data_IF_978932546654
#
_entry.id   IF_978932546654
#
_cell.length_a   1.000
_cell.length_b   1.000
_cell.length_c   1.000
_cell.angle_alpha   90.00
_cell.angle_beta   90.00
_cell.angle_gamma   90.00
#
_symmetry.space_group_name_H-M   'P 1'
#
loop_
_entity.id
_entity.type
_entity.pdbx_description
1 polymer ?
#
# COMPACT_ATOMS: atom_id res chain seq x y z
N UNK A 1 -10.43 8.42 5.88
CA UNK A 1 -8.75 9.25 5.16
C UNK A 1 -9.01 8.93 3.95
N UNK A 2 -8.42 9.80 3.63
CA UNK A 2 -8.36 9.66 1.82
C UNK A 2 -6.73 8.87 1.78
N UNK A 3 -5.98 8.11 0.65
CA UNK A 3 -5.27 7.75 0.07
C UNK A 3 -3.96 8.58 0.36
N UNK A 4 -4.03 9.87 0.12
CA UNK A 4 -2.93 11.12 -0.39
C UNK A 4 -2.73 11.69 1.00
N UNK A 5 -3.83 11.31 2.18
CA UNK A 5 -3.47 11.38 3.71
C UNK A 5 -2.67 10.55 4.42
N UNK A 6 -2.29 8.97 4.18
CA UNK A 6 -1.87 8.85 4.33
C UNK A 6 -0.13 9.11 4.46
N UNK A 7 0.29 8.45 5.73
CA UNK A 7 2.03 9.44 6.39
C UNK A 7 2.92 8.55 5.76
N UNK A 8 2.92 7.44 4.53
CA UNK A 8 3.89 6.54 4.00
C UNK A 8 4.63 7.81 2.89
N UNK A 9 5.39 8.42 3.13
CA UNK A 9 6.06 8.95 1.74
C UNK A 9 7.37 8.37 0.57
N UNK A 10 6.38 8.07 -0.30
CA UNK A 10 7.16 7.17 -1.54
C UNK A 10 8.41 8.09 -1.77
N UNK A 11 9.65 7.40 -2.09
CA UNK A 11 10.77 8.12 -2.25
C UNK A 11 12.01 7.98 -1.42
N UNK A 12 11.15 7.85 0.39
CA UNK A 12 11.79 7.74 1.32
C UNK A 12 12.89 6.59 1.57
N UNK A 13 13.84 6.76 1.95
CA UNK A 13 15.31 5.89 2.40
C UNK A 13 14.65 5.42 3.86
N UNK A 14 14.59 3.75 3.77
CA UNK A 14 14.49 3.22 4.88
C UNK A 14 14.86 3.47 6.17
N UNK A 15 16.13 4.24 6.36
CA UNK A 15 16.38 4.85 7.42
C UNK A 15 16.11 5.95 8.26
N UNK A 16 15.53 6.82 7.40
CA UNK A 16 14.66 7.86 7.73
C UNK A 16 13.06 7.66 7.99
N UNK A 17 12.96 6.27 8.11
CA UNK A 17 11.53 5.76 8.53
C UNK A 17 11.34 5.53 10.13
N UNK A 18 10.26 6.21 10.90
CA UNK A 18 9.72 5.81 12.41
C UNK A 18 9.11 5.09 12.64
N UNK A 19 8.14 4.69 11.39
CA UNK A 19 7.21 3.41 11.95
C UNK A 19 7.86 2.20 11.87
N UNK A 20 6.80 1.78 13.39
CA UNK A 20 7.19 -0.06 13.49
C UNK A 20 6.69 -0.65 12.33
N UNK A 21 7.60 -1.43 11.57
CA UNK A 21 7.57 -2.49 10.65
C UNK A 21 8.22 -3.61 11.12
N UNK A 22 7.34 -4.61 10.61
CA UNK A 22 7.84 -6.27 10.65
C UNK A 22 8.30 -6.95 9.10
N UNK A 23 9.48 -7.58 9.26
CA UNK A 23 9.75 -7.71 7.57
C UNK A 23 9.09 -9.41 7.67
N UNK A 24 8.25 -9.13 6.51
CA UNK A 24 7.24 -10.29 6.02
C UNK A 24 8.44 -10.86 5.16
N UNK A 25 8.44 -10.21 3.79
CA UNK A 25 8.87 -11.07 3.04
C UNK A 25 9.82 -10.38 2.00
N UNK A 26 10.66 -11.32 1.48
CA UNK A 26 11.94 -10.75 0.30
C UNK A 26 11.86 -11.26 -1.37
N UNK A 27 12.15 -10.37 -2.21
CA UNK A 27 11.99 -10.90 -3.37
C UNK A 27 13.34 -10.51 -3.81
N UNK A 28 13.86 -10.86 -5.21
CA UNK A 28 15.22 -10.10 -5.64
C UNK A 28 14.89 -8.88 -6.10
N UNK A 29 13.80 -8.26 -6.27
CA UNK A 29 13.52 -7.11 -6.86
C UNK A 29 13.07 -5.82 -5.13
N UNK A 30 12.89 -6.38 -4.20
CA UNK A 30 12.10 -6.15 -3.15
C UNK A 30 12.16 -6.46 -1.90
N UNK A 31 12.11 -5.42 -1.10
CA UNK A 31 12.07 -6.47 0.37
C UNK A 31 10.12 -5.80 1.09
N UNK A 32 9.72 -6.67 1.33
CA UNK A 32 8.34 -6.57 1.70
C UNK A 32 8.01 -6.34 3.54
N UNK A 33 7.86 -5.03 3.82
CA UNK A 33 7.29 -4.63 5.17
C UNK A 33 6.07 -4.80 5.41
N UNK A 34 5.24 -4.98 6.54
CA UNK A 34 4.07 -5.26 7.44
C UNK A 34 4.37 -3.88 8.09
N UNK A 35 3.28 -2.85 8.36
CA UNK A 35 3.19 -1.86 9.40
C UNK A 35 2.38 -2.31 10.37
N UNK A 36 3.25 -2.42 11.63
CA UNK A 36 2.35 -3.19 12.86
C UNK A 36 1.79 -2.21 13.94
N UNK A 37 2.01 -0.71 13.91
CA UNK A 37 1.85 -0.14 14.75
C UNK A 37 -0.33 0.19 14.44
N UNK A 38 -0.86 -0.21 13.76
CA UNK A 38 -2.19 0.02 13.61
C UNK A 38 -2.93 1.05 14.12
N UNK A 39 -2.34 2.14 13.76
CA UNK A 39 -3.03 3.15 14.43
C UNK A 39 -4.18 3.68 12.80
N UNK A 40 -4.15 3.38 11.49
CA UNK A 40 -4.67 3.61 10.49
C UNK A 40 -5.61 2.85 10.27
N UNK A 41 -7.25 3.07 11.11
CA UNK A 41 -7.91 1.93 11.16
C UNK A 41 -9.10 2.25 9.95
N UNK A 42 -9.29 3.26 9.04
CA UNK A 42 -9.81 3.49 7.98
C UNK A 42 -9.61 4.03 7.03
N UNK A 43 -9.74 3.82 5.57
CA UNK A 43 -9.34 4.50 4.11
C UNK A 43 -10.89 4.41 3.48
N UNK A 44 -10.70 5.58 2.85
CA UNK A 44 -11.95 5.73 1.85
C UNK A 44 -13.18 4.90 2.16
N UNK A 45 -13.48 5.34 3.80
CA UNK A 45 -14.88 4.86 4.65
C UNK A 45 -14.80 3.37 4.79
N UNK A 46 -13.22 2.36 4.34
CA UNK A 46 -13.32 1.09 4.58
C UNK A 46 -12.38 0.72 5.71
N UNK A 47 -12.62 -0.26 6.31
CA UNK A 47 -11.78 -0.82 7.30
C UNK A 47 -10.67 -1.28 7.03
N UNK A 48 -9.27 -0.99 7.74
CA UNK A 48 -8.02 -1.36 7.07
C UNK A 48 -7.95 -2.60 7.77
N UNK A 49 -6.97 -4.11 6.92
CA UNK A 49 -7.27 -4.82 7.43
C UNK A 49 -5.15 -5.03 7.29
N UNK A 50 -4.98 -4.52 6.26
CA UNK A 50 -3.33 -4.37 6.46
C UNK A 50 -2.95 -3.51 5.36
N UNK A 51 -1.45 -2.74 5.98
CA UNK A 51 -0.86 -2.07 5.18
C UNK A 51 0.47 -2.66 5.08
N UNK A 52 1.26 -2.86 3.95
CA UNK A 52 2.52 -3.03 3.56
C UNK A 52 3.22 -2.45 2.47
N UNK A 53 4.53 -2.07 3.01
CA UNK A 53 5.76 -0.98 2.47
C UNK A 53 6.35 -1.63 1.68
N UNK A 54 7.26 -1.71 0.34
CA UNK A 54 7.98 -1.85 -0.48
C UNK A 54 8.43 -1.54 -0.74
N UNK A 55 9.80 -1.75 -0.44
CA UNK A 55 11.33 -1.25 -0.47
C UNK A 55 12.29 -1.59 -1.84
N UNK A 56 12.45 -1.23 -2.95
CA UNK A 56 13.82 -1.39 -3.50
C UNK A 56 15.26 -0.46 -3.13
N UNK A 57 16.02 -1.07 -3.14
CA UNK A 57 17.50 -0.07 -2.68
C UNK A 57 17.35 0.39 -1.54
N UNK A 58 16.29 0.30 -0.29
CA UNK A 58 16.25 0.79 1.02
C UNK A 58 14.99 1.82 0.72
N UNK A 59 14.61 2.31 -0.28
CA UNK A 59 13.92 3.07 -1.00
C UNK A 59 12.56 2.92 -0.96
N UNK A 60 11.24 3.37 -0.44
CA UNK A 60 10.01 2.97 -0.37
C UNK A 60 9.79 3.25 -1.76
N UNK A 61 9.10 2.34 -2.43
CA UNK A 61 8.85 2.50 -3.93
C UNK A 61 7.16 2.09 -4.18
N UNK A 62 6.32 1.88 -3.05
CA UNK A 62 5.05 1.23 -3.61
C UNK A 62 4.31 1.38 -2.15
N UNK A 63 3.48 1.25 -2.02
CA UNK A 63 2.20 1.00 -0.46
C UNK A 63 1.21 -0.11 -0.76
N UNK A 64 0.95 -0.71 -0.48
CA UNK A 64 -0.22 -1.46 -0.73
C UNK A 64 -1.31 -1.67 0.66
N UNK A 65 -2.63 -1.12 0.63
CA UNK A 65 -3.58 -0.96 1.48
C UNK A 65 -4.56 -2.37 1.56
N UNK A 66 -4.83 -3.18 2.30
CA UNK A 66 -5.38 -3.65 2.36
C UNK A 66 -6.94 -3.94 2.94
N UNK A 67 -8.21 -3.72 2.49
CA UNK A 67 -9.39 -2.84 3.18
C UNK A 67 -10.04 -4.13 2.77
N UNK A 68 -11.07 -4.26 4.33
CA UNK A 68 -12.48 -5.09 4.30
C UNK A 68 -13.36 -4.99 2.95
N UNK A 69 -13.60 -5.59 2.51
CA UNK A 69 -14.18 -5.30 1.41
C UNK A 69 -15.69 -5.12 1.35
N UNK A 70 -16.39 -5.89 2.81
CA UNK A 70 -17.84 -5.88 3.23
C UNK A 70 -18.67 -6.14 2.02
N UNK A 71 -19.40 -5.70 2.01
CA UNK A 71 -20.77 -5.70 0.58
C UNK A 71 -20.49 -5.23 -0.80
N UNK A 72 -19.56 -4.74 -0.95
CA UNK A 72 -18.90 -4.25 -2.32
C UNK A 72 -18.77 -4.41 -3.36
N UNK A 73 -19.15 -4.45 -4.69
CA UNK A 73 -18.66 -5.06 -6.39
C UNK A 73 -17.77 -3.79 -6.30
N UNK A 74 -16.11 -4.01 -6.00
CA UNK A 74 -15.44 -3.16 -6.45
C UNK A 74 -14.76 -3.67 -7.92
N UNK A 75 -14.72 -3.07 -8.74
CA UNK A 75 -13.86 -3.32 -9.99
C UNK A 75 -12.86 -2.47 -10.26
N UNK A 76 -11.77 -3.36 -10.80
CA UNK A 76 -10.15 -2.16 -10.88
C UNK A 76 -10.43 -0.89 -11.22
N UNK A 77 -9.53 0.34 -10.85
CA UNK A 77 -9.76 1.43 -11.30
C UNK A 77 -7.78 1.89 -11.09
N UNK A 78 -7.76 2.73 -11.80
CA UNK A 78 -6.66 3.59 -11.92
C UNK A 78 -7.04 5.14 -12.13
N UNK A 79 -5.68 5.95 -11.00
CA UNK A 79 -6.07 7.10 -10.90
C UNK A 79 -4.48 7.91 -10.66
N UNK A 80 -4.11 9.20 -11.63
CA UNK A 80 -3.14 9.93 -10.99
C UNK A 80 -3.55 10.96 -10.46
N UNK A 81 -2.58 11.09 -9.26
CA UNK A 81 -3.22 11.93 -8.59
C UNK A 81 -1.77 12.75 -7.86
N UNK A 82 -1.37 13.91 -8.25
CA UNK A 82 -0.30 14.42 -7.87
C UNK A 82 1.15 14.37 -8.18
N UNK A 83 1.08 12.95 -9.32
CA UNK A 83 2.31 12.24 -9.76
C UNK A 83 1.76 11.29 -8.78
N UNK A 84 1.44 10.76 -7.91
CA UNK A 84 1.46 9.06 -7.88
C UNK A 84 -0.03 8.65 -7.99
N UNK A 85 0.59 7.66 -8.63
CA UNK A 85 -0.17 6.51 -9.54
C UNK A 85 -0.92 5.61 -8.43
N UNK A 86 -2.17 5.57 -8.03
CA UNK A 86 -3.05 4.86 -7.51
C UNK A 86 -3.95 3.61 -8.05
N UNK A 87 -3.80 2.81 -8.28
CA UNK A 87 -4.49 1.31 -8.81
C UNK A 87 -5.34 0.70 -7.23
N UNK A 88 -6.49 1.14 -7.73
CA UNK A 88 -6.96 -0.65 -6.73
C UNK A 88 -7.81 -1.52 -7.75
N UNK A 89 -7.94 -2.96 -6.54
CA UNK A 89 -7.89 -4.31 -7.68
C UNK A 89 -9.04 -5.18 -6.54
N UNK A 90 -10.25 -5.40 -6.49
CA UNK A 90 -10.46 -6.43 -6.21
C UNK A 90 -9.83 -8.00 -6.04
N UNK A 91 -9.19 -8.48 -4.84
CA UNK A 91 -8.94 -9.70 -5.07
C UNK A 91 -9.95 -10.79 -5.19
N UNK A 92 -10.46 -11.30 -5.74
CA UNK A 92 -11.64 -12.62 -5.85
C UNK A 92 -12.18 -13.31 -5.09
N UNK A 93 -10.58 -13.58 -4.36
CA UNK A 93 -10.27 -14.99 -4.10
C UNK A 93 -10.31 -14.81 -2.34
N UNK A 94 -9.49 -13.34 -2.17
CA UNK A 94 -9.03 -13.26 -0.56
C UNK A 94 -10.09 -12.67 0.18
N UNK A 95 -11.29 -11.47 -0.37
CA UNK A 95 -12.07 -10.83 0.08
C UNK A 95 -11.69 -9.29 0.18
N UNK A 96 -10.94 -9.02 0.35
CA UNK A 96 -10.43 -7.44 0.16
C UNK A 96 -10.30 -7.18 -0.51
N UNK A 97 -10.32 -5.34 -0.57
CA UNK A 97 -9.57 -4.89 -1.70
C UNK A 97 -8.32 -3.92 -1.40
N UNK A 98 -7.79 -4.37 -2.37
CA UNK A 98 -5.91 -3.86 -2.18
C UNK A 98 -5.78 -2.44 -3.12
N UNK A 99 -5.79 -1.54 -2.47
CA UNK A 99 -5.52 0.02 -3.07
C UNK A 99 -3.65 -0.09 -2.90
N UNK A 100 -2.96 -0.19 -4.12
CA UNK A 100 -1.74 -0.46 -4.02
C UNK A 100 -1.34 1.72 -4.79
N UNK A 101 -0.13 2.61 -4.46
CA UNK A 101 0.22 3.52 -4.83
C UNK A 101 1.62 3.68 -4.62
N UNK A 102 2.09 4.33 -5.80
CA UNK A 102 3.46 4.37 -6.26
C UNK A 102 4.06 5.69 -6.82
N UNK A 103 5.08 5.93 -7.05
CA UNK A 103 5.76 7.32 -7.82
C UNK A 103 5.97 6.51 -8.92
N UNK A 104 5.97 6.96 -10.32
CA UNK A 104 6.34 6.71 -11.69
C UNK A 104 5.54 5.26 -12.34
N UNK A 105 4.80 4.83 -11.68
CA UNK A 105 3.67 4.05 -12.18
C UNK A 105 4.59 2.45 -11.94
N UNK A 106 5.79 2.52 -11.42
CA UNK A 106 6.38 1.21 -10.85
C UNK A 106 5.51 0.71 -10.01
N UNK A 107 5.02 -0.94 -10.54
CA UNK A 107 4.58 -1.34 -9.86
C UNK A 107 5.59 -2.58 -9.38
N UNK A 108 5.30 -3.12 -8.28
CA UNK A 108 5.88 -4.74 -8.03
C UNK A 108 5.28 -6.08 -9.25
N UNK A 109 6.44 -6.41 -9.32
CA UNK A 109 5.76 -7.75 -10.54
C UNK A 109 5.08 -8.31 -9.57
N UNK A 110 3.72 -8.77 -10.32
CA UNK A 110 2.96 -9.72 -9.51
C UNK A 110 2.57 -11.26 -10.35
#
# INVERSE_FOLDING_TARGET
MKIEDLPFKLGMHFENWEFELEHEDSSETYDMFRYVKGDIKEVLDFEVADIFLYFNLDVLFQVGVYLEKGNLVFKEFQKISNGVFIRGVIEQLSGFIEITYCINGIWREL
#
